data_IF_864040977949
#
_entry.id   IF_864040977949
#
_cell.length_a   1.000
_cell.length_b   1.000
_cell.length_c   1.000
_cell.angle_alpha   90.00
_cell.angle_beta   90.00
_cell.angle_gamma   90.00
#
_symmetry.space_group_name_H-M   'P 1'
#
loop_
_entity.id
_entity.type
_entity.pdbx_description
1 polymer ?
#
# COMPACT_ATOMS: atom_id res chain seq x y z
N UNK A 1 -33.97 18.01 -6.48
CA UNK A 1 -33.17 17.69 -5.06
C UNK A 1 -31.87 17.28 -5.73
N UNK A 2 -30.80 18.77 -5.68
CA UNK A 2 -29.24 18.16 -6.01
C UNK A 2 -29.17 17.81 -4.72
N UNK A 3 -28.59 16.53 -4.99
CA UNK A 3 -27.20 16.00 -3.97
C UNK A 3 -26.25 16.63 -3.84
N UNK A 4 -25.79 17.47 -3.30
CA UNK A 4 -24.68 18.03 -3.01
C UNK A 4 -23.52 17.16 -2.33
N UNK A 5 -22.91 15.94 -2.27
CA UNK A 5 -22.07 15.56 -1.98
C UNK A 5 -21.11 16.66 -1.48
N UNK A 6 -21.12 16.78 -0.35
CA UNK A 6 -19.83 17.74 0.07
C UNK A 6 -18.53 16.84 0.65
N UNK A 7 -18.00 16.38 -0.11
CA UNK A 7 -16.67 15.18 -0.41
C UNK A 7 -16.04 16.27 1.00
N UNK A 8 -16.00 16.48 1.63
CA UNK A 8 -14.38 17.09 2.71
C UNK A 8 -13.57 15.67 1.99
N UNK A 9 -12.51 16.49 1.64
CA UNK A 9 -11.38 15.50 0.64
C UNK A 9 -10.82 14.72 2.10
N UNK A 10 -10.80 13.43 2.28
CA UNK A 10 -10.55 13.14 3.35
C UNK A 10 -9.04 12.72 3.08
N UNK A 11 -8.12 12.90 3.93
CA UNK A 11 -6.41 12.37 4.05
C UNK A 11 -6.42 11.68 5.55
N UNK A 12 -5.93 10.15 5.59
CA UNK A 12 -5.79 9.84 6.78
C UNK A 12 -4.29 10.30 7.81
N UNK A 13 -4.57 10.62 9.09
CA UNK A 13 -3.38 10.84 9.63
C UNK A 13 -2.06 10.34 9.18
N UNK A 14 -1.90 9.06 9.12
CA UNK A 14 -0.93 8.02 8.86
C UNK A 14 -1.53 7.00 7.79
N UNK A 15 -0.64 6.54 6.98
CA UNK A 15 -0.68 4.80 6.25
C UNK A 15 0.51 4.07 7.00
N UNK A 16 0.16 2.83 6.28
CA UNK A 16 1.15 1.59 6.79
C UNK A 16 0.67 1.04 6.18
N UNK A 17 2.14 0.55 4.85
CA UNK A 17 1.70 -0.51 4.12
C UNK A 17 2.99 -1.60 4.26
N UNK A 18 2.17 -2.71 4.67
CA UNK A 18 2.29 -4.01 4.87
C UNK A 18 2.49 -4.95 3.42
N UNK A 19 3.64 -5.21 3.06
CA UNK A 19 3.92 -5.68 1.88
C UNK A 19 4.88 -7.40 1.63
N UNK A 20 4.14 -8.35 1.28
CA UNK A 20 4.88 -9.38 1.23
C UNK A 20 5.10 -9.46 -0.45
N UNK A 21 6.55 -9.55 -0.29
CA UNK A 21 7.03 -9.11 -1.74
C UNK A 21 7.56 -11.26 -1.60
N UNK A 22 7.81 -11.90 -1.07
CA UNK A 22 8.08 -13.24 -1.32
C UNK A 22 6.69 -13.93 -0.55
N UNK A 23 6.36 -15.27 -1.23
CA UNK A 23 5.42 -15.93 -0.39
C UNK A 23 6.17 -17.72 -0.28
N UNK A 24 7.57 -17.43 -0.39
CA UNK A 24 8.29 -18.63 -0.29
C UNK A 24 9.01 -18.71 1.02
N UNK A 25 8.46 -19.73 1.53
CA UNK A 25 9.49 -20.12 3.10
C UNK A 25 9.11 -21.60 3.31
N UNK A 26 10.63 -21.36 3.40
CA UNK A 26 11.08 -22.76 3.95
C UNK A 26 10.71 -23.83 5.40
N UNK A 27 9.66 -22.95 6.12
CA UNK A 27 9.26 -23.78 6.90
C UNK A 27 7.88 -24.10 7.06
N UNK A 28 7.00 -24.96 8.15
CA UNK A 28 6.05 -25.39 8.08
C UNK A 28 5.75 -24.98 9.47
N UNK A 29 5.52 -23.87 9.35
CA UNK A 29 4.89 -23.51 11.00
C UNK A 29 3.19 -24.00 11.02
N UNK A 30 2.99 -24.89 12.20
CA UNK A 30 1.64 -25.08 12.56
C UNK A 30 0.76 -24.27 12.28
N UNK A 31 0.98 -22.78 12.99
CA UNK A 31 0.33 -21.28 13.41
C UNK A 31 0.19 -20.49 11.90
N UNK A 32 0.82 -20.96 10.86
CA UNK A 32 1.02 -19.78 9.56
C UNK A 32 -0.32 -20.26 9.02
N UNK A 33 -0.79 -18.74 8.56
CA UNK A 33 -1.92 -18.03 8.17
C UNK A 33 -1.43 -18.59 6.98
N UNK A 34 -0.14 -18.83 6.47
CA UNK A 34 -0.09 -18.69 4.78
C UNK A 34 -0.21 -20.76 4.44
N UNK A 35 -0.98 -20.48 3.95
CA UNK A 35 -1.10 -22.30 3.64
C UNK A 35 -0.74 -22.74 2.32
N UNK A 36 0.03 -21.50 1.76
CA UNK A 36 0.30 -21.41 -0.17
C UNK A 36 1.55 -21.36 -0.22
N UNK A 37 2.56 -22.02 -0.20
CA UNK A 37 4.43 -21.63 0.21
C UNK A 37 5.00 -21.51 -1.37
N UNK A 38 4.79 -21.10 -2.33
CA UNK A 38 4.80 -21.23 -3.68
C UNK A 38 3.50 -20.62 -4.88
N UNK A 39 4.07 -19.38 -4.57
CA UNK A 39 2.90 -18.26 -5.80
C UNK A 39 3.44 -17.66 -6.57
N UNK A 40 2.73 -17.23 -7.54
CA UNK A 40 3.26 -16.12 -8.77
C UNK A 40 3.34 -15.36 -7.93
N UNK A 41 4.62 -14.56 -8.03
CA UNK A 41 5.72 -13.15 -7.56
C UNK A 41 5.79 -12.34 -8.31
N UNK A 42 5.42 -11.11 -7.73
CA UNK A 42 5.49 -10.24 -8.64
C UNK A 42 7.20 -9.99 -9.09
N UNK A 43 7.64 -9.43 -10.64
CA UNK A 43 8.68 -9.08 -11.14
C UNK A 43 9.70 -8.41 -10.20
N UNK A 44 10.64 -8.05 -10.34
CA UNK A 44 11.42 -6.83 -9.44
C UNK A 44 11.19 -5.72 -9.98
N UNK A 45 11.15 -5.31 -11.55
CA UNK A 45 10.19 -4.30 -11.98
C UNK A 45 9.11 -4.21 -11.65
N UNK A 46 8.01 -5.30 -11.23
CA UNK A 46 6.34 -4.73 -10.74
C UNK A 46 6.43 -4.31 -9.39
N UNK A 47 7.25 -4.39 -8.58
CA UNK A 47 7.91 -4.09 -7.03
C UNK A 47 7.95 -2.88 -6.86
N UNK A 48 9.08 -2.04 -7.83
CA UNK A 48 9.52 -1.03 -7.89
C UNK A 48 8.22 -0.13 -8.75
N UNK A 49 7.22 -1.06 -9.42
CA UNK A 49 6.04 0.11 -10.11
C UNK A 49 5.07 0.77 -8.79
N UNK A 50 5.20 -0.78 -7.83
CA UNK A 50 4.48 -0.53 -6.87
C UNK A 50 4.60 0.39 -5.53
N UNK A 51 5.52 0.64 -5.25
CA UNK A 51 6.72 1.53 -4.54
C UNK A 51 6.18 3.03 -5.09
N UNK A 52 6.37 2.76 -6.14
CA UNK A 52 6.29 4.23 -7.21
C UNK A 52 4.98 5.00 -6.87
N UNK A 53 3.73 3.55 -7.03
CA UNK A 53 2.43 4.11 -7.21
C UNK A 53 2.35 4.93 -5.23
N UNK A 54 2.89 3.76 -4.33
CA UNK A 54 2.59 4.06 -3.18
C UNK A 54 3.28 5.32 -2.69
N UNK A 55 4.42 5.85 -2.86
CA UNK A 55 4.87 7.53 -3.15
C UNK A 55 4.24 8.43 -3.50
N UNK A 56 3.63 8.19 -4.76
CA UNK A 56 3.01 9.36 -5.20
C UNK A 56 1.46 9.20 -4.56
N UNK A 57 0.70 8.04 -4.07
CA UNK A 57 -0.43 8.17 -3.35
C UNK A 57 -0.05 9.27 -2.01
N UNK A 58 1.19 8.65 -1.11
CA UNK A 58 1.47 9.48 0.09
C UNK A 58 1.65 10.71 -0.81
N UNK A 59 2.72 11.54 -1.67
CA UNK A 59 2.69 12.73 -1.88
C UNK A 59 1.04 13.10 -1.84
N UNK A 60 0.17 12.64 -2.69
CA UNK A 60 -1.02 13.18 -2.60
C UNK A 60 -2.08 13.65 -1.53
N UNK A 61 -1.87 12.28 -0.87
CA UNK A 61 -2.55 12.46 0.53
C UNK A 61 -1.60 13.86 1.85
N UNK A 62 -0.42 13.70 1.44
CA UNK A 62 0.35 14.90 2.37
C UNK A 62 -0.07 16.03 1.84
N UNK A 63 -0.36 16.12 0.52
CA UNK A 63 -0.87 17.82 0.29
C UNK A 63 -2.09 17.81 0.52
N UNK A 64 -3.29 17.17 0.52
CA UNK A 64 -4.35 16.90 1.17
C UNK A 64 -4.86 17.24 2.46
N UNK A 65 -3.61 17.31 3.18
CA UNK A 65 -3.57 17.04 4.88
C UNK A 65 -2.88 18.34 5.09
N UNK A 66 -2.74 19.29 3.99
CA UNK A 66 -2.09 20.75 4.16
C UNK A 66 -0.28 20.08 4.96
N UNK A 67 0.30 18.77 4.39
CA UNK A 67 1.77 18.48 4.86
C UNK A 67 2.68 18.91 4.02
N UNK A 68 3.58 19.63 4.75
CA UNK A 68 4.99 19.60 3.88
C UNK A 68 5.83 18.00 3.53
N UNK A 69 6.10 18.54 2.19
CA UNK A 69 6.57 17.18 1.41
C UNK A 69 8.22 17.43 1.73
N UNK A 70 8.83 16.59 2.87
CA UNK A 70 9.91 16.20 3.03
C UNK A 70 10.59 15.52 2.17
N UNK A 71 11.83 16.43 1.22
CA UNK A 71 12.29 15.70 -0.04
C UNK A 71 13.75 15.10 0.79
#
# INVERSE_FOLDING_TARGET
MSMHTNEASYAPKSLLLQWHITERCNLRCAHCYQDNYARDELSFADLLKVLAQFKKLLATLNQRAGKPLHA
#
